data_IF_096843573991
#
_entry.id   IF_096843573991
#
_cell.length_a   1.000
_cell.length_b   1.000
_cell.length_c   1.000
_cell.angle_alpha   90.00
_cell.angle_beta   90.00
_cell.angle_gamma   90.00
#
_symmetry.space_group_name_H-M   'P 1'
#
loop_
_entity.id
_entity.type
_entity.pdbx_description
1 polymer ?
#
# COMPACT_ATOMS: atom_id res chain seq x y z
N UNK A 1 22.66 -0.73 18.79
CA UNK A 1 23.18 0.34 19.35
C UNK A 1 22.70 1.73 18.57
N UNK A 2 22.49 2.67 19.20
CA UNK A 2 21.59 3.77 18.79
C UNK A 2 22.81 4.87 18.62
N UNK A 3 22.81 5.31 17.73
CA UNK A 3 24.39 6.64 17.40
C UNK A 3 23.70 7.83 17.81
N UNK A 4 22.55 8.34 18.38
CA UNK A 4 22.34 9.54 18.43
C UNK A 4 21.19 9.10 19.84
N UNK A 5 21.08 10.21 20.81
CA UNK A 5 20.14 10.37 21.81
C UNK A 5 18.69 10.56 21.77
N UNK A 6 17.57 9.96 22.36
CA UNK A 6 16.58 10.37 22.46
C UNK A 6 16.09 11.11 22.38
N UNK A 7 15.30 12.55 21.52
CA UNK A 7 15.17 13.83 21.89
C UNK A 7 13.81 13.90 23.14
N UNK A 8 13.23 12.75 23.22
CA UNK A 8 12.33 13.35 24.72
C UNK A 8 13.16 13.08 26.33
N UNK A 9 14.54 12.78 26.09
CA UNK A 9 14.86 12.99 27.22
C UNK A 9 14.76 12.14 28.55
N UNK A 10 14.52 12.44 29.68
CA UNK A 10 14.19 11.91 30.55
C UNK A 10 12.59 11.59 31.18
N UNK A 11 12.29 12.02 30.24
CA UNK A 11 10.83 11.51 29.98
C UNK A 11 10.61 10.46 29.33
N UNK A 12 11.73 9.51 28.75
CA UNK A 12 11.64 8.53 28.00
C UNK A 12 11.54 7.26 28.52
N UNK A 13 12.10 7.47 30.10
CA UNK A 13 13.14 7.09 31.15
C UNK A 13 14.46 7.37 31.09
N UNK A 14 14.87 6.22 32.42
CA UNK A 14 16.39 6.58 32.48
C UNK A 14 17.77 6.16 31.74
N UNK A 15 16.89 5.48 30.22
CA UNK A 15 17.91 5.21 29.91
C UNK A 15 17.70 5.89 28.36
N UNK A 16 18.20 6.87 28.13
CA UNK A 16 18.10 7.86 26.63
C UNK A 16 18.89 7.18 25.59
N UNK A 17 19.11 5.77 25.26
CA UNK A 17 19.89 4.90 24.31
C UNK A 17 18.82 3.43 24.34
N UNK A 18 17.87 3.54 25.41
CA UNK A 18 16.40 2.54 25.36
C UNK A 18 16.25 2.41 23.95
N UNK A 19 15.45 1.20 23.23
CA UNK A 19 14.71 0.77 22.43
C UNK A 19 13.37 1.53 22.88
N UNK A 20 12.65 1.78 22.05
CA UNK A 20 11.05 1.12 22.77
C UNK A 20 10.53 0.20 23.43
N UNK A 21 10.09 0.21 24.18
CA UNK A 21 9.83 -1.17 24.88
C UNK A 21 9.01 -1.96 23.85
N UNK A 22 9.37 -3.41 23.28
CA UNK A 22 9.51 -4.45 22.94
C UNK A 22 8.79 -4.00 21.25
N UNK A 23 9.39 -3.66 20.32
CA UNK A 23 8.86 -3.12 19.39
C UNK A 23 8.32 -4.28 17.94
N UNK A 24 8.11 -5.05 18.90
CA UNK A 24 7.41 -6.61 18.35
C UNK A 24 5.82 -6.57 18.81
N UNK A 25 5.11 -5.64 20.14
CA UNK A 25 3.75 -6.12 20.23
C UNK A 25 3.13 -4.99 19.13
N UNK A 26 3.48 -3.94 18.52
CA UNK A 26 2.43 -3.56 17.41
C UNK A 26 2.36 -4.42 16.59
N UNK A 27 2.98 -5.64 16.21
CA UNK A 27 2.27 -6.21 15.07
C UNK A 27 1.36 -7.08 15.73
N UNK A 28 0.24 -7.40 14.85
CA UNK A 28 -1.34 -8.08 14.90
C UNK A 28 -0.53 -9.60 14.04
N UNK A 29 -0.06 -10.46 14.61
CA UNK A 29 1.01 -11.64 14.15
C UNK A 29 -0.49 -12.53 13.02
N UNK A 30 -1.86 -12.45 13.49
CA UNK A 30 -2.98 -13.04 12.57
C UNK A 30 -3.23 -12.26 12.09
N UNK A 31 -3.52 -11.20 11.90
CA UNK A 31 -3.96 -10.57 10.90
C UNK A 31 -5.68 -10.48 11.26
N UNK A 32 -6.10 -10.55 12.39
CA UNK A 32 -7.38 -10.83 12.74
C UNK A 32 -8.54 -9.43 12.66
N UNK A 33 -7.34 -8.23 12.38
CA UNK A 33 -8.57 -7.34 12.22
C UNK A 33 -9.57 -7.31 10.73
N UNK A 34 -10.40 -7.18 10.67
CA UNK A 34 -11.43 -7.23 9.80
C UNK A 34 -11.00 -6.47 8.76
N UNK A 35 -10.31 -6.56 7.37
CA UNK A 35 -10.08 -5.81 6.14
C UNK A 35 -11.28 -4.98 5.96
N UNK A 36 -11.12 -4.00 5.99
CA UNK A 36 -11.82 -2.44 5.64
C UNK A 36 -13.05 -2.63 5.76
N UNK A 37 -13.77 -3.11 7.52
CA UNK A 37 -15.17 -2.84 7.24
C UNK A 37 -16.24 -1.78 6.75
N UNK A 38 -15.87 -1.25 6.27
CA UNK A 38 -16.60 0.40 5.73
C UNK A 38 -16.32 -0.22 3.83
N UNK A 39 -15.69 -1.02 3.84
CA UNK A 39 -14.69 -1.05 2.20
C UNK A 39 -13.05 -0.30 2.19
N UNK A 40 -12.95 -0.60 0.90
CA UNK A 40 -11.58 0.08 0.57
C UNK A 40 -11.45 1.48 0.07
N UNK A 41 -10.37 2.35 1.21
CA UNK A 41 -10.45 3.26 0.50
C UNK A 41 -9.02 3.50 -0.49
N UNK A 42 -8.58 4.58 -0.82
CA UNK A 42 -7.83 5.45 -1.32
C UNK A 42 -6.88 5.08 -0.42
N UNK A 43 -5.87 4.72 -0.70
CA UNK A 43 -4.26 4.75 -0.08
C UNK A 43 -4.14 3.03 0.06
N UNK A 44 -5.70 2.33 0.39
CA UNK A 44 -5.23 0.92 0.98
C UNK A 44 -4.28 0.24 0.35
N UNK A 45 -3.93 -0.50 0.96
CA UNK A 45 -2.85 -2.17 0.71
C UNK A 45 -3.64 -3.07 1.10
N UNK A 46 -4.24 -3.98 -0.43
CA UNK A 46 -4.23 -5.43 -0.04
C UNK A 46 -3.76 -6.53 -1.15
N UNK A 47 -4.26 -7.20 -1.10
CA UNK A 47 -4.32 -8.40 -2.72
C UNK A 47 -5.34 -7.37 -3.27
N UNK A 48 -5.00 -7.55 -4.96
CA UNK A 48 -5.38 -7.14 -5.65
C UNK A 48 -6.82 -7.27 -6.25
N UNK A 49 -6.74 -8.53 -6.24
CA UNK A 49 -7.96 -9.07 -5.74
C UNK A 49 -9.20 -8.92 -4.79
N UNK A 50 -8.85 -8.14 -3.75
CA UNK A 50 -9.87 -7.88 -2.93
C UNK A 50 -10.25 -5.98 -3.07
N UNK A 51 -8.68 -5.08 -3.67
CA UNK A 51 -9.06 -4.06 -4.13
C UNK A 51 -9.48 -3.70 -5.42
N UNK A 52 -9.41 -4.71 -6.30
CA UNK A 52 -9.68 -3.88 -8.02
C UNK A 52 -11.75 -4.22 -8.25
N UNK A 53 -12.42 -5.17 -7.45
CA UNK A 53 -13.21 -5.26 -7.24
C UNK A 53 -14.20 -3.99 -6.81
N UNK A 54 -15.19 -3.33 -7.52
CA UNK A 54 -15.68 -1.89 -6.49
C UNK A 54 -16.32 -2.15 -5.86
N UNK A 55 -17.38 -3.47 -6.07
CA UNK A 55 -17.85 -3.90 -4.91
C UNK A 55 -17.53 -3.88 -3.37
N UNK A 56 -15.98 -4.12 -3.04
CA UNK A 56 -15.70 -4.01 -2.31
C UNK A 56 -14.96 -2.72 -1.45
N UNK A 57 -15.24 -1.47 -2.13
CA UNK A 57 -14.92 -0.23 -2.04
C UNK A 57 -15.64 0.59 -0.95
N UNK A 58 -15.11 1.14 -0.48
CA UNK A 58 -15.76 2.33 0.18
C UNK A 58 -16.36 3.18 -1.22
N UNK A 59 -17.83 3.91 -1.12
CA UNK A 59 -18.42 5.12 -1.76
C UNK A 59 -17.00 6.43 -1.61
N UNK A 60 -17.31 6.78 -2.75
CA UNK A 60 -16.56 7.94 -3.02
C UNK A 60 -15.06 7.42 -3.53
N UNK A 61 -14.43 6.04 -3.30
CA UNK A 61 -13.51 5.19 -3.67
C UNK A 61 -13.36 4.68 -5.06
N UNK A 62 -14.70 4.91 -5.83
CA UNK A 62 -14.74 3.72 -6.79
C UNK A 62 -13.89 4.45 -8.61
N UNK A 63 -13.94 3.60 -8.84
CA UNK A 63 -13.30 3.72 -10.91
C UNK A 63 -14.29 4.65 -11.40
N UNK A 64 -14.69 6.05 -10.73
CA UNK A 64 -15.41 6.46 -11.41
C UNK A 64 -14.49 8.02 -11.95
N UNK A 65 -15.24 8.68 -12.46
CA UNK A 65 -14.70 10.36 -13.04
C UNK A 65 -15.31 11.25 -11.53
N UNK A 66 -16.34 10.87 -11.23
CA UNK A 66 -16.39 11.97 -10.03
C UNK A 66 -15.22 11.29 -8.53
N UNK A 67 -14.97 10.22 -8.93
CA UNK A 67 -13.79 10.27 -7.36
C UNK A 67 -12.29 9.71 -8.06
N UNK A 68 -12.22 10.58 -9.15
CA UNK A 68 -10.94 10.76 -9.33
C UNK A 68 -10.32 9.54 -10.47
N UNK A 69 -11.14 8.25 -10.63
CA UNK A 69 -10.84 7.19 -10.96
C UNK A 69 -10.23 6.45 -10.30
N UNK A 70 -9.98 6.22 -9.02
CA UNK A 70 -9.55 5.39 -8.28
C UNK A 70 -9.27 3.96 -9.25
N UNK A 71 -7.92 3.67 -8.82
CA UNK A 71 -7.64 2.22 -9.74
C UNK A 71 -6.58 1.43 -8.85
N UNK A 72 -6.87 -0.07 -8.42
CA UNK A 72 -5.58 -0.56 -7.99
C UNK A 72 -4.38 -0.40 -8.71
N UNK A 73 -3.47 -0.25 -8.51
CA UNK A 73 -2.20 -0.49 -8.84
C UNK A 73 -1.26 -1.59 -7.97
N UNK A 74 -0.63 -2.23 -8.73
CA UNK A 74 0.97 -3.42 -8.40
C UNK A 74 1.81 -2.66 -8.67
N UNK A 75 2.65 -3.01 -7.17
CA UNK A 75 4.09 -2.27 -7.11
C UNK A 75 5.03 -2.90 -8.27
N UNK A 76 5.05 -4.08 -8.41
CA UNK A 76 5.46 -4.85 -9.58
C UNK A 76 5.05 -4.94 -11.00
N UNK A 77 5.55 -4.99 -12.02
CA UNK A 77 4.71 -5.06 -13.38
C UNK A 77 4.34 -6.42 -13.61
N UNK A 78 2.95 -6.58 -13.47
CA UNK A 78 2.60 -7.79 -13.94
C UNK A 78 2.99 -8.98 -14.72
N UNK A 79 3.18 -7.94 -16.34
CA UNK A 79 3.52 -8.99 -17.61
C UNK A 79 5.21 -9.14 -16.99
N UNK A 80 5.61 -8.56 -16.03
CA UNK A 80 6.95 -9.25 -16.21
C UNK A 80 6.81 -10.44 -15.12
N UNK A 81 5.76 -10.15 -14.24
CA UNK A 81 5.83 -11.48 -12.92
C UNK A 81 4.87 -12.32 -13.44
N UNK A 82 4.08 -12.73 -14.17
CA UNK A 82 3.41 -13.43 -15.05
C UNK A 82 4.49 -14.35 -15.59
N UNK A 83 5.46 -13.74 -16.35
CA UNK A 83 6.67 -14.14 -16.96
C UNK A 83 7.93 -15.44 -16.05
N UNK A 84 8.18 -14.64 -15.09
CA UNK A 84 9.61 -14.74 -13.82
C UNK A 84 9.34 -15.58 -12.93
N UNK A 85 7.79 -15.11 -12.34
CA UNK A 85 7.73 -15.88 -11.02
C UNK A 85 6.61 -17.12 -11.60
N UNK A 86 7.05 -18.59 -10.95
CA UNK A 86 6.04 -19.64 -11.16
C UNK A 86 4.97 -19.61 -10.19
N UNK A 87 3.83 -19.87 -10.68
CA UNK A 87 3.00 -20.17 -10.03
C UNK A 87 2.19 -18.40 -9.63
N UNK A 88 2.18 -17.29 -10.54
CA UNK A 88 1.63 -16.02 -9.91
C UNK A 88 0.70 -15.84 -10.56
N UNK A 89 -0.23 -15.47 -9.10
CA UNK A 89 -1.59 -14.68 -9.65
C UNK A 89 -1.76 -13.19 -9.67
N UNK A 90 -2.33 -12.92 -10.66
CA UNK A 90 -2.08 -11.53 -10.18
C UNK A 90 -3.46 -10.95 -8.89
N UNK A 91 -4.32 -11.51 -8.90
CA UNK A 91 -4.92 -11.25 -7.92
C UNK A 91 -4.81 -11.59 -6.09
N UNK A 92 -3.56 -12.30 -6.09
CA UNK A 92 -2.93 -12.78 -5.01
C UNK A 92 -1.72 -11.75 -4.62
N UNK A 93 -1.08 -10.95 -6.06
CA UNK A 93 -0.63 -9.94 -5.51
C UNK A 93 -0.69 -9.05 -4.73
N UNK A 94 0.21 -8.20 -3.90
CA UNK A 94 -0.33 -6.68 -3.34
C UNK A 94 -0.55 -5.70 -4.26
N UNK A 95 -1.70 -4.53 -3.69
CA UNK A 95 -1.53 -3.60 -4.61
C UNK A 95 -2.17 -2.43 -3.83
N UNK A 96 -1.94 -1.01 -4.20
CA UNK A 96 -2.83 -0.01 -3.38
C UNK A 96 -3.62 0.74 -4.29
N UNK A 97 -5.04 1.38 -3.90
CA UNK A 97 -5.87 2.12 -4.78
C UNK A 97 -5.33 3.31 -5.00
N UNK A 98 -5.18 3.90 -5.56
CA UNK A 98 -4.57 5.28 -6.16
C UNK A 98 -5.30 5.85 -7.66
N UNK A 99 -5.43 7.04 -7.17
CA UNK A 99 -6.23 8.07 -8.35
C UNK A 99 -5.39 8.38 -9.07
N UNK A 100 -6.52 7.53 -10.76
CA UNK A 100 -5.77 7.97 -12.21
C UNK A 100 -6.43 8.78 -13.08
N UNK A 101 -7.21 9.51 -12.84
CA UNK A 101 -7.00 11.07 -13.14
C UNK A 101 -5.64 11.45 -13.52
N UNK A 102 -5.97 12.41 -14.80
CA UNK A 102 -5.22 13.21 -14.80
C UNK A 102 -3.75 14.08 -14.32
N UNK A 103 -2.35 13.82 -13.71
CA UNK A 103 -1.80 14.23 -13.04
C UNK A 103 -2.01 13.54 -11.27
N UNK A 104 -2.59 12.79 -11.32
CA UNK A 104 -2.68 11.68 -10.27
C UNK A 104 -1.74 10.61 -10.05
N UNK A 105 -1.62 10.35 -8.81
CA UNK A 105 -0.63 9.35 -8.66
C UNK A 105 -0.16 8.42 -9.50
N UNK A 106 -1.97 7.26 -9.88
CA UNK A 106 -1.58 6.20 -10.73
C UNK A 106 -1.10 6.63 -12.27
N UNK A 107 -1.71 7.82 -12.64
CA UNK A 107 -1.82 8.35 -14.00
C UNK A 107 -0.09 8.45 -14.19
N UNK A 108 1.01 9.23 -13.29
CA UNK A 108 1.93 9.41 -13.00
C UNK A 108 2.86 8.32 -13.16
N UNK A 109 2.12 7.43 -12.11
CA UNK A 109 3.26 6.04 -12.39
C UNK A 109 2.79 5.15 -13.85
N UNK A 110 1.53 5.03 -14.26
CA UNK A 110 1.71 4.93 -15.65
C UNK A 110 2.46 5.59 -16.71
N UNK A 111 2.58 7.16 -16.96
CA UNK A 111 3.24 7.65 -17.36
C UNK A 111 5.16 7.02 -17.05
N UNK A 112 5.88 7.44 -16.08
CA UNK A 112 6.95 6.76 -15.94
C UNK A 112 7.34 5.58 -16.34
N UNK A 113 5.85 4.61 -16.19
CA UNK A 113 6.66 3.03 -16.70
C UNK A 113 6.37 2.69 -18.30
N UNK A 114 5.61 3.85 -19.05
CA UNK A 114 5.69 3.93 -20.33
C UNK A 114 6.46 4.23 -20.80
N UNK A 115 7.08 5.86 -20.19
CA UNK A 115 8.71 6.59 -20.87
C UNK A 115 9.48 5.10 -20.76
N UNK A 116 9.97 4.63 -19.62
CA UNK A 116 10.59 3.62 -19.72
C UNK A 116 10.96 2.33 -20.61
N UNK A 117 9.50 2.05 -20.94
CA UNK A 117 9.33 1.09 -21.78
C UNK A 117 9.66 1.46 -23.26
N UNK A 118 9.88 2.43 -23.76
CA UNK A 118 10.43 3.22 -25.32
C UNK A 118 11.86 3.53 -24.76
N UNK A 119 12.56 3.14 -24.23
CA UNK A 119 14.17 2.91 -23.93
C UNK A 119 14.28 1.23 -24.43
#
# INVERSE_FOLDING_TARGET
>A
MFISRDTIGLLGGNNVFQYADNPIHWVDPWGLSCKAPNGYKTNDVDKHGNLSPQTNRAKGHLNKKDDDQIQSHHPIQNAWAKKKIESYNENDAYGVLLPSSSGMSHAKISVSQRTRRKK
#
